data_IF_590833228306
#
_entry.id   IF_590833228306
#
_cell.length_a   1.000
_cell.length_b   1.000
_cell.length_c   1.000
_cell.angle_alpha   90.00
_cell.angle_beta   90.00
_cell.angle_gamma   90.00
#
_symmetry.space_group_name_H-M   'P 1'
#
loop_
_entity.id
_entity.type
_entity.pdbx_description
1 polymer ?
#
# COMPACT_ATOMS: atom_id res chain seq x y z
N UNK A 1 -64.58 -14.56 0.51
CA UNK A 1 -62.70 -15.10 0.17
C UNK A 1 -62.95 -16.20 1.13
N UNK A 2 -62.49 -17.12 0.30
CA UNK A 2 -62.71 -18.32 1.33
C UNK A 2 -61.39 -18.75 2.00
N UNK A 3 -61.10 -19.04 2.99
CA UNK A 3 -60.07 -19.48 3.59
C UNK A 3 -59.36 -20.30 3.45
N UNK A 4 -59.67 -21.29 2.51
CA UNK A 4 -58.16 -21.30 1.60
C UNK A 4 -57.45 -20.61 1.18
N UNK A 5 -58.23 -19.54 0.68
CA UNK A 5 -57.25 -18.29 -0.35
C UNK A 5 -56.50 -17.65 0.61
N UNK A 6 -57.57 -17.52 1.27
CA UNK A 6 -56.24 -15.85 2.38
C UNK A 6 -54.69 -16.98 3.16
N UNK A 7 -55.16 -18.46 3.24
CA UNK A 7 -54.30 -19.37 3.65
C UNK A 7 -52.99 -19.30 2.66
N UNK A 8 -53.37 -20.14 1.60
CA UNK A 8 -52.64 -20.11 0.21
C UNK A 8 -51.69 -18.60 -0.27
N UNK A 9 -52.47 -17.35 -0.12
CA UNK A 9 -52.17 -16.29 -0.11
C UNK A 9 -50.88 -15.92 1.18
N UNK A 10 -51.14 -16.46 2.28
CA UNK A 10 -50.26 -16.01 2.81
C UNK A 10 -48.98 -17.07 3.25
N UNK A 11 -48.92 -18.03 2.65
CA UNK A 11 -47.76 -19.25 2.19
C UNK A 11 -47.16 -18.55 0.98
N UNK A 12 -47.83 -18.33 0.18
CA UNK A 12 -47.01 -18.13 -1.12
C UNK A 12 -46.01 -16.73 -1.05
N UNK A 13 -46.83 -15.76 0.49
CA UNK A 13 -45.98 -14.58 0.56
C UNK A 13 -44.93 -14.65 1.34
N UNK A 14 -45.18 -15.94 2.21
CA UNK A 14 -43.99 -16.21 3.37
C UNK A 14 -42.71 -16.58 2.15
N UNK A 15 -43.12 -17.90 1.88
CA UNK A 15 -42.05 -18.40 0.61
C UNK A 15 -41.31 -17.23 -0.49
N UNK A 16 -42.14 -16.35 -0.62
CA UNK A 16 -41.45 -15.70 -1.59
C UNK A 16 -40.23 -14.58 -0.72
N UNK A 17 -40.99 -13.95 0.57
CA UNK A 17 -40.37 -12.79 1.49
C UNK A 17 -39.34 -13.93 1.93
N UNK A 18 -38.87 -15.36 2.19
CA UNK A 18 -38.45 -16.12 2.64
C UNK A 18 -37.12 -16.17 1.62
N UNK A 19 -37.53 -16.41 0.32
CA UNK A 19 -37.05 -16.56 -0.95
C UNK A 19 -35.82 -15.15 -1.61
N UNK A 20 -36.34 -13.75 -1.05
CA UNK A 20 -35.98 -12.67 -1.31
C UNK A 20 -35.04 -12.50 -0.21
N UNK A 21 -35.43 -12.57 1.10
CA UNK A 21 -34.11 -12.27 2.08
C UNK A 21 -32.85 -13.54 2.49
N UNK A 22 -33.30 -14.82 1.65
CA UNK A 22 -32.16 -15.43 1.84
C UNK A 22 -31.25 -15.00 0.32
N UNK A 23 -32.16 -14.52 -0.60
CA UNK A 23 -31.46 -13.86 -1.75
C UNK A 23 -30.67 -12.78 -1.66
N UNK A 24 -30.72 -12.01 -1.09
CA UNK A 24 -30.25 -10.29 -0.53
C UNK A 24 -29.20 -11.17 0.39
N UNK A 25 -29.23 -11.92 1.35
CA UNK A 25 -28.33 -12.12 2.41
C UNK A 25 -27.64 -13.19 1.78
N UNK A 26 -27.41 -13.78 0.94
CA UNK A 26 -26.42 -14.30 -0.21
C UNK A 26 -26.40 -13.24 -1.09
N UNK A 27 -26.51 -12.41 -1.54
CA UNK A 27 -25.56 -11.31 -2.60
C UNK A 27 -24.52 -10.56 -1.35
N UNK A 28 -25.26 -10.12 -0.30
CA UNK A 28 -24.48 -9.16 0.08
C UNK A 28 -23.46 -10.22 1.02
N UNK A 29 -23.44 -11.07 1.54
CA UNK A 29 -22.58 -11.95 2.24
C UNK A 29 -21.10 -11.96 0.77
N UNK A 30 -22.16 -12.59 -0.20
CA UNK A 30 -21.32 -12.17 -1.64
C UNK A 30 -20.13 -11.30 -1.65
N UNK A 31 -21.13 -10.34 -1.78
CA UNK A 31 -20.19 -9.07 -1.89
C UNK A 31 -19.19 -8.33 -0.38
N UNK A 32 -19.65 -9.03 0.13
CA UNK A 32 -18.45 -8.76 1.41
C UNK A 32 -17.08 -9.48 1.66
N UNK A 33 -17.30 -11.30 1.09
CA UNK A 33 -16.27 -11.84 0.91
C UNK A 33 -15.35 -11.54 -0.71
N UNK A 34 -16.24 -11.21 -1.60
CA UNK A 34 -15.33 -10.52 -2.86
C UNK A 34 -14.27 -10.30 -2.36
N UNK A 35 -13.11 -10.52 -2.88
CA UNK A 35 -11.62 -9.79 -2.22
C UNK A 35 -12.40 -8.67 -3.69
N UNK A 36 -11.80 -7.30 -2.20
CA UNK A 36 -11.67 -5.79 -3.25
C UNK A 36 -10.50 -6.06 -4.25
N UNK A 37 -10.96 -5.56 -5.58
CA UNK A 37 -9.81 -6.01 -6.11
C UNK A 37 -8.96 -4.64 -5.83
N UNK A 38 -7.79 -5.15 -5.16
CA UNK A 38 -7.11 -4.56 -4.22
C UNK A 38 -6.36 -3.96 -5.58
N UNK A 39 -6.51 -2.97 -5.84
CA UNK A 39 -5.80 -2.52 -7.42
C UNK A 39 -5.74 -2.99 -8.40
N UNK A 40 -6.74 -3.80 -8.67
CA UNK A 40 -6.17 -4.56 -10.05
C UNK A 40 -6.35 -3.62 -10.85
N UNK A 41 -6.48 -2.48 -11.17
CA UNK A 41 -6.36 -1.76 -12.17
C UNK A 41 -5.34 -0.49 -11.81
N UNK A 42 -3.68 -0.98 -11.67
CA UNK A 42 -2.88 -0.13 -11.97
C UNK A 42 -2.79 0.47 -12.21
N UNK A 43 -3.31 2.22 -11.79
CA UNK A 43 -2.80 3.12 -12.51
C UNK A 43 -1.30 3.74 -12.77
N UNK A 44 -0.95 4.12 -13.77
CA UNK A 44 0.10 4.62 -14.28
C UNK A 44 0.08 6.29 -13.92
N UNK A 45 0.69 6.58 -12.69
CA UNK A 45 0.67 7.74 -12.25
C UNK A 45 1.78 8.66 -12.07
N UNK A 46 1.66 9.64 -13.37
CA UNK A 46 2.75 10.79 -13.54
C UNK A 46 2.82 11.56 -12.13
N UNK A 47 4.32 11.81 -11.36
CA UNK A 47 4.06 12.34 -9.92
C UNK A 47 4.67 13.17 -10.08
N UNK A 48 5.42 13.75 -10.99
CA UNK A 48 6.13 15.01 -11.32
C UNK A 48 7.52 14.78 -12.33
N UNK A 49 8.19 15.70 -12.52
CA UNK A 49 9.48 16.11 -13.41
C UNK A 49 10.53 15.49 -12.65
N UNK A 50 11.87 14.90 -13.38
CA UNK A 50 12.79 14.56 -12.78
C UNK A 50 13.43 15.62 -11.81
N UNK A 51 13.35 16.67 -12.45
CA UNK A 51 14.38 17.53 -11.44
C UNK A 51 13.40 17.78 -10.31
N UNK A 52 12.23 17.88 -10.22
CA UNK A 52 11.18 17.81 -9.08
C UNK A 52 11.87 17.19 -7.83
N UNK A 53 12.69 16.20 -7.94
CA UNK A 53 13.12 15.15 -6.72
C UNK A 53 14.68 15.08 -6.56
N UNK A 54 14.52 16.32 -5.65
CA UNK A 54 16.11 16.53 -5.45
C UNK A 54 17.00 15.35 -4.37
N UNK A 55 18.13 15.16 -4.92
CA UNK A 55 18.77 13.73 -4.49
C UNK A 55 19.23 14.12 -2.94
N UNK A 56 19.04 13.03 -2.49
CA UNK A 56 18.89 12.90 -0.71
C UNK A 56 17.36 13.18 0.02
N UNK A 57 16.41 13.12 -1.14
CA UNK A 57 14.91 14.03 -0.66
C UNK A 57 14.19 12.32 -0.43
N UNK A 58 12.98 12.59 0.07
CA UNK A 58 11.86 11.85 0.08
C UNK A 58 10.66 12.63 -0.38
N UNK A 59 9.58 12.25 -1.29
CA UNK A 59 8.14 13.06 -1.56
C UNK A 59 7.37 12.13 -1.19
N UNK A 60 6.02 12.19 -0.20
CA UNK A 60 5.12 11.31 0.06
C UNK A 60 3.90 11.39 -1.58
N UNK A 61 3.48 10.73 -2.01
CA UNK A 61 2.55 10.95 -3.32
C UNK A 61 1.03 10.41 -2.93
N UNK A 62 0.52 10.43 -1.89
CA UNK A 62 -0.59 10.68 -1.17
C UNK A 62 -1.42 9.37 -2.35
N UNK A 63 -1.27 9.92 -3.73
CA UNK A 63 -2.41 8.90 -4.53
C UNK A 63 -2.12 7.93 -4.85
N UNK A 64 -0.74 7.75 -4.91
CA UNK A 64 -0.25 5.98 -4.87
C UNK A 64 0.32 5.03 -3.51
N UNK A 65 -0.09 6.10 -2.65
CA UNK A 65 0.49 5.86 -0.79
C UNK A 65 1.63 5.34 -0.98
N UNK A 66 2.90 6.15 -1.50
CA UNK A 66 4.16 5.76 -1.69
C UNK A 66 4.78 6.78 -1.80
N UNK A 67 6.51 6.49 -1.67
CA UNK A 67 7.33 7.69 -1.45
C UNK A 67 8.04 7.35 -2.85
N UNK A 68 7.98 8.68 -3.65
CA UNK A 68 9.26 8.90 -4.19
C UNK A 68 10.58 9.32 -4.34
N UNK A 69 11.61 8.72 -4.11
CA UNK A 69 13.03 9.20 -3.19
C UNK A 69 14.08 8.95 -4.28
N UNK A 70 15.20 10.08 -4.49
CA UNK A 70 16.32 10.42 -5.16
C UNK A 70 17.23 9.62 -3.96
N UNK A 71 17.68 8.62 -4.23
CA UNK A 71 19.10 8.09 -4.06
C UNK A 71 20.11 7.55 -5.02
N UNK A 72 21.41 8.90 -4.77
CA UNK A 72 22.42 9.12 -6.12
C UNK A 72 21.81 9.05 -7.17
N UNK A 73 21.04 9.80 -7.38
CA UNK A 73 20.35 10.19 -8.80
C UNK A 73 19.58 9.17 -9.15
N UNK A 74 19.32 7.88 -8.45
CA UNK A 74 18.28 7.32 -8.90
C UNK A 74 17.11 7.27 -8.16
N UNK A 75 16.53 7.38 -8.74
CA UNK A 75 14.68 7.81 -8.58
C UNK A 75 13.69 6.35 -8.37
N UNK A 76 13.41 5.98 -6.96
CA UNK A 76 12.62 4.95 -6.65
C UNK A 76 11.11 5.45 -5.92
N UNK A 77 10.52 4.73 -6.23
CA UNK A 77 8.92 4.49 -5.69
C UNK A 77 8.67 3.40 -4.61
N UNK A 78 8.75 3.86 -3.55
CA UNK A 78 8.84 2.79 -2.18
C UNK A 78 7.31 3.02 -1.75
N UNK A 79 6.72 1.53 -1.74
CA UNK A 79 5.13 1.87 -0.90
C UNK A 79 5.61 2.06 0.45
N UNK A 80 4.50 2.77 0.98
CA UNK A 80 4.52 2.74 2.50
C UNK A 80 4.02 2.00 3.54
N UNK A 81 3.88 0.71 2.97
CA UNK A 81 3.79 -0.71 3.72
C UNK A 81 4.96 -0.78 4.59
N UNK A 82 5.46 -1.37 5.60
CA UNK A 82 6.31 -1.79 5.83
C UNK A 82 6.16 -3.76 5.71
N UNK A 83 7.37 -4.69 5.29
CA UNK A 83 7.13 -6.01 4.66
C UNK A 83 7.34 -6.28 5.99
N UNK A 84 7.59 -6.08 7.18
CA UNK A 84 6.92 -6.77 8.65
C UNK A 84 5.38 -7.60 8.25
N UNK A 85 4.55 -6.30 8.62
CA UNK A 85 3.43 -6.34 9.28
C UNK A 85 2.43 -5.36 8.30
N UNK A 86 3.15 -4.37 7.42
CA UNK A 86 1.96 -3.67 6.51
C UNK A 86 1.69 -2.52 7.24
N UNK A 87 2.42 -2.00 8.08
CA UNK A 87 2.35 -0.44 9.45
C UNK A 87 3.08 0.57 7.76
N UNK A 88 2.27 1.62 7.83
CA UNK A 88 2.75 2.33 7.30
C UNK A 88 4.04 3.23 7.57
N UNK A 89 4.68 3.46 7.18
CA UNK A 89 6.77 3.74 7.35
C UNK A 89 6.52 4.94 7.01
N UNK A 90 6.92 6.15 7.77
CA UNK A 90 6.88 7.27 7.73
C UNK A 90 8.32 7.26 7.45
N UNK A 91 8.82 8.72 6.67
CA UNK A 91 10.28 9.35 6.65
C UNK A 91 10.32 10.02 7.56
N UNK A 92 11.54 9.85 8.29
CA UNK A 92 12.19 10.58 8.97
C UNK A 92 12.97 11.63 8.71
N UNK A 93 13.02 13.24 9.02
CA UNK A 93 13.53 14.32 7.79
C UNK A 93 15.05 13.74 8.91
N UNK A 94 14.82 13.94 10.35
CA UNK A 94 16.24 14.33 11.27
C UNK A 94 16.90 13.21 10.97
N UNK A 95 16.63 12.11 10.74
CA UNK A 95 17.53 10.66 10.36
C UNK A 95 17.70 10.69 8.78
N UNK A 96 17.07 11.12 7.92
CA UNK A 96 17.28 10.95 6.53
C UNK A 96 16.57 8.90 6.06
N UNK A 97 16.02 8.90 7.64
CA UNK A 97 15.64 7.45 7.14
C UNK A 97 14.24 7.44 7.50
N UNK A 98 13.92 5.84 6.27
CA UNK A 98 12.25 5.47 6.69
C UNK A 98 12.20 4.52 7.69
N UNK A 99 11.30 5.38 9.54
CA UNK A 99 11.15 4.31 10.46
C UNK A 99 9.88 3.75 10.62
N UNK A 100 9.51 2.55 10.97
CA UNK A 100 8.59 2.25 11.06
C UNK A 100 8.40 2.26 12.90
N UNK A 101 6.95 2.74 13.03
CA UNK A 101 6.74 3.06 14.84
C UNK A 101 6.17 1.72 14.84
N UNK A 102 5.63 1.21 14.22
CA UNK A 102 5.32 -0.40 15.06
C UNK A 102 6.10 -1.44 16.03
N UNK A 103 7.37 -1.40 15.02
CA UNK A 103 8.15 -2.87 15.97
C UNK A 103 9.38 -2.37 15.74
N UNK A 104 10.18 -0.94 15.43
CA UNK A 104 11.25 -0.38 14.85
C UNK A 104 11.98 -0.87 13.93
N UNK A 105 11.32 -1.35 12.68
CA UNK A 105 12.05 -1.76 11.38
C UNK A 105 12.43 -0.32 10.70
N UNK A 106 13.89 -0.16 10.53
CA UNK A 106 14.61 0.98 9.78
C UNK A 106 15.05 0.30 8.97
N UNK A 107 15.01 1.60 7.44
CA UNK A 107 15.79 1.41 6.01
C UNK A 107 16.06 2.39 5.73
N UNK A 108 16.71 2.39 5.17
CA UNK A 108 17.62 3.88 4.15
C UNK A 108 16.64 4.56 3.38
N UNK A 109 17.21 5.64 2.89
CA UNK A 109 16.29 6.51 2.03
C UNK A 109 16.09 5.97 0.37
N UNK A 110 16.61 4.60 0.16
CA UNK A 110 16.65 3.80 -0.73
C UNK A 110 15.33 2.94 -0.45
N UNK A 111 14.90 2.41 0.98
CA UNK A 111 14.50 1.92 1.56
C UNK A 111 15.22 0.23 1.39
N UNK A 112 16.42 0.16 1.46
CA UNK A 112 17.01 -1.29 2.11
C UNK A 112 17.38 -1.05 3.55
N UNK A 113 17.22 -2.37 3.80
CA UNK A 113 17.19 -2.96 5.63
C UNK A 113 18.28 -2.09 6.19
N UNK A 114 17.87 -1.71 7.01
CA UNK A 114 19.11 -1.64 8.36
C UNK A 114 18.82 -2.12 9.76
N UNK A 115 17.55 -2.07 10.04
CA UNK A 115 17.53 -2.74 11.18
C UNK A 115 16.23 -3.33 11.33
N UNK A 116 15.52 -3.73 12.41
CA UNK A 116 14.71 -4.33 12.92
C UNK A 116 13.96 -5.98 12.65
N UNK A 117 12.92 -6.29 13.09
CA UNK A 117 12.04 -7.45 12.51
C UNK A 117 11.82 -7.72 10.94
N UNK A 118 11.56 -6.60 10.27
CA UNK A 118 11.30 -6.95 8.78
C UNK A 118 12.33 -7.74 8.05
N UNK A 119 11.99 -8.87 6.86
CA UNK A 119 12.59 -9.90 6.50
C UNK A 119 13.35 -9.24 5.35
N UNK A 120 13.31 -8.01 4.27
CA UNK A 120 13.49 -7.21 3.71
C UNK A 120 13.35 -5.82 3.31
N UNK A 121 14.20 -5.35 2.89
CA UNK A 121 13.47 -4.07 2.31
C UNK A 121 12.10 -3.77 2.05
N UNK A 122 11.79 -1.84 2.22
CA UNK A 122 10.46 -1.71 1.56
C UNK A 122 10.66 -2.15 -0.18
N UNK A 123 9.47 -2.26 -0.16
CA UNK A 123 8.90 -3.02 -1.78
C UNK A 123 8.66 -1.64 -2.45
N UNK A 124 9.09 -2.29 -3.80
CA UNK A 124 8.91 -0.39 -4.53
C UNK A 124 8.02 -1.12 -5.87
N UNK A 125 7.52 0.14 -6.40
CA UNK A 125 6.82 0.59 -7.61
C UNK A 125 7.50 0.29 -8.64
N UNK A 126 6.79 -0.16 -9.97
CA UNK A 126 8.19 0.34 -11.60
C UNK A 126 8.27 1.39 -11.41
N UNK A 127 9.33 2.08 -12.08
CA UNK A 127 9.42 3.48 -12.24
C UNK A 127 9.65 3.61 -13.65
N UNK A 128 9.20 4.21 -14.76
CA UNK A 128 9.24 4.79 -15.96
C UNK A 128 10.00 6.01 -16.17
N UNK A 129 10.75 6.72 -17.15
CA UNK A 129 10.58 8.01 -17.45
C UNK A 129 10.00 8.35 -18.75
N UNK A 130 8.77 8.98 -18.80
CA UNK A 130 8.65 9.65 -20.45
C UNK A 130 9.44 10.71 -20.70
N UNK A 131 10.09 10.82 -21.24
CA UNK A 131 10.84 12.63 -21.28
C UNK A 131 11.44 12.69 -19.78
N UNK A 132 11.19 13.72 -19.35
CA UNK A 132 11.24 14.36 -17.83
C UNK A 132 10.27 13.74 -17.18
N UNK A 133 9.41 13.24 -17.54
CA UNK A 133 8.21 13.08 -16.15
C UNK A 133 8.93 11.64 -15.70
N UNK A 134 8.69 11.69 -14.12
CA UNK A 134 8.57 10.16 -13.62
C UNK A 134 7.38 9.61 -13.63
N UNK A 135 6.88 8.57 -14.49
CA UNK A 135 5.84 7.74 -14.20
C UNK A 135 6.14 6.49 -13.58
N UNK A 136 4.81 6.33 -12.26
CA UNK A 136 4.75 5.33 -11.37
C UNK A 136 3.83 4.29 -12.06
N UNK A 137 4.02 2.88 -12.07
CA UNK A 137 2.80 1.72 -11.90
C UNK A 137 2.71 1.51 -10.81
N UNK A 138 1.20 1.63 -10.62
CA UNK A 138 1.20 1.01 -9.09
C UNK A 138 0.43 -0.34 -9.29
N UNK A 139 0.57 -0.72 -10.52
CA UNK A 139 0.03 -2.05 -10.52
C UNK A 139 1.02 -3.14 -10.55
N UNK A 140 2.27 -2.69 -10.48
CA UNK A 140 3.18 -3.29 -10.95
C UNK A 140 4.14 -3.22 -9.32
N UNK A 141 4.13 -4.04 -8.30
CA UNK A 141 4.77 -4.07 -6.73
C UNK A 141 6.19 -4.84 -7.02
N UNK A 142 6.97 -4.68 -7.19
CA UNK A 142 8.40 -5.84 -7.13
C UNK A 142 8.84 -5.65 -5.51
N UNK A 143 8.87 -6.72 -4.89
CA UNK A 143 9.57 -6.84 -3.27
C UNK A 143 10.83 -6.07 -3.28
N UNK A 144 11.31 -5.42 -1.90
CA UNK A 144 12.26 -4.83 -1.34
C UNK A 144 13.27 -6.03 -1.81
N UNK A 145 14.38 -5.16 -1.51
CA UNK A 145 16.13 -5.47 -1.97
C UNK A 145 16.20 -6.45 -0.41
N UNK A 146 16.47 -7.52 -0.59
CA UNK A 146 17.07 -8.47 0.28
C UNK A 146 17.86 -7.90 1.49
N UNK A 147 17.61 -8.57 2.44
CA UNK A 147 18.31 -8.37 3.77
C UNK A 147 20.08 -8.19 3.92
N UNK A 148 20.90 -7.11 4.22
CA UNK A 148 22.44 -7.12 3.80
C UNK A 148 22.35 -6.52 2.44
N UNK A 149 21.58 -5.75 1.80
CA UNK A 149 21.99 -5.16 0.35
C UNK A 149 22.27 -3.59 1.42
N UNK A 150 23.40 -3.32 0.72
CA UNK A 150 23.57 -1.73 0.87
C UNK A 150 24.13 -1.19 -0.29
N UNK A 151 23.72 -0.90 -0.43
CA UNK A 151 23.90 0.37 -2.78
C UNK A 151 24.11 1.28 -2.33
N UNK A 152 23.10 1.99 -1.34
CA UNK A 152 22.65 3.53 -0.69
C UNK A 152 22.89 3.51 0.44
N UNK A 153 23.06 2.62 1.43
CA UNK A 153 23.63 3.02 2.91
C UNK A 153 24.34 4.11 2.83
N UNK A 154 23.74 5.00 3.47
CA UNK A 154 24.29 6.01 4.54
C UNK A 154 24.39 6.41 5.79
N UNK A 155 25.08 7.20 6.52
CA UNK A 155 24.88 7.60 7.91
C UNK A 155 24.14 8.03 8.34
N UNK A 156 23.35 8.17 9.45
CA UNK A 156 22.07 8.88 9.63
C UNK A 156 22.79 10.26 9.91
N UNK A 157 21.83 11.06 9.22
CA UNK A 157 22.04 12.92 9.36
C UNK A 157 21.22 13.02 10.92
N UNK A 158 21.05 12.47 11.46
CA UNK A 158 20.41 13.24 12.86
C UNK A 158 19.93 12.16 13.39
N UNK A 159 19.64 11.99 14.96
CA UNK A 159 18.33 11.56 16.42
C UNK A 159 17.48 10.42 15.28
N UNK A 160 16.90 9.55 15.54
CA UNK A 160 15.92 9.17 15.25
C UNK A 160 14.02 9.33 15.51
N UNK A 161 13.23 9.58 14.55
CA UNK A 161 12.27 10.07 15.16
C UNK A 161 11.16 9.07 15.99
N UNK A 162 11.60 7.39 15.79
CA UNK A 162 10.95 6.34 16.84
C UNK A 162 12.47 6.58 18.09
N UNK A 163 11.74 6.65 19.53
CA UNK A 163 12.44 6.70 20.42
C UNK A 163 13.35 5.52 20.59
N UNK A 164 14.39 5.88 21.26
CA UNK A 164 15.05 4.32 21.07
C UNK A 164 14.38 3.45 21.91
N UNK A 165 13.96 2.21 21.58
CA UNK A 165 12.94 1.12 22.04
C UNK A 165 14.34 0.57 23.14
#
# INVERSE_FOLDING_TARGET
MDDKSRRDFLRTGWKLSGALLIGAAGYTGYEALRPLASGAGGAKLTVGKTSSFATGTSTYVSAGRMYVVNANDYVFALSQKCPHLGCHVPFCESSGRFECPCHGSIYDLAGEYIAGPAPRGMDRYEVTLDGDNVVVDTGVLKEGPARGTKNFLTPPKGPSCIGKA
#
